data_IF_667861115576
#
_entry.id   IF_667861115576
#
_cell.length_a   1.000
_cell.length_b   1.000
_cell.length_c   1.000
_cell.angle_alpha   90.00
_cell.angle_beta   90.00
_cell.angle_gamma   90.00
#
_symmetry.space_group_name_H-M   'P 1'
#
loop_
_entity.id
_entity.type
_entity.pdbx_description
1 polymer ?
#
# COMPACT_ATOMS: atom_id res chain seq x y z
N UNK A 1 -10.81 -25.88 4.47
CA UNK A 1 -11.73 -25.79 5.16
C UNK A 1 -11.03 -26.30 6.64
N UNK A 2 -10.59 -25.60 7.04
CA UNK A 2 -10.43 -25.67 8.36
C UNK A 2 -11.60 -24.98 9.63
N UNK A 3 -11.58 -25.83 10.83
CA UNK A 3 -12.15 -25.72 11.85
C UNK A 3 -12.00 -24.63 12.58
N UNK A 4 -13.09 -23.46 13.07
CA UNK A 4 -12.93 -22.68 13.60
C UNK A 4 -12.03 -21.85 14.19
N UNK A 5 -11.93 -22.86 15.59
CA UNK A 5 -10.64 -22.72 16.67
C UNK A 5 -9.34 -22.78 15.62
N UNK A 6 -9.28 -23.70 14.89
CA UNK A 6 -7.66 -23.84 13.92
C UNK A 6 -7.83 -22.40 13.28
N UNK A 7 -8.56 -22.40 12.54
CA UNK A 7 -8.67 -20.91 11.20
C UNK A 7 -8.26 -19.67 12.95
N UNK A 8 -8.87 -19.76 14.22
CA UNK A 8 -8.25 -18.87 14.90
C UNK A 8 -6.78 -18.50 15.19
N UNK A 9 -6.25 -19.68 15.81
CA UNK A 9 -4.93 -20.18 16.03
C UNK A 9 -4.28 -19.88 15.13
N UNK A 10 -4.28 -19.62 13.72
CA UNK A 10 -3.30 -20.04 13.02
C UNK A 10 -2.61 -18.85 12.45
N UNK A 11 -3.58 -17.75 12.99
CA UNK A 11 -2.81 -16.43 13.00
C UNK A 11 -1.32 -16.60 13.79
N UNK A 12 -1.70 -16.54 14.95
CA UNK A 12 -0.51 -17.20 16.15
C UNK A 12 0.77 -18.17 15.94
N UNK A 13 0.18 -18.85 15.27
CA UNK A 13 1.32 -20.00 14.80
C UNK A 13 1.94 -19.41 13.51
N UNK A 14 1.40 -18.53 12.38
CA UNK A 14 2.27 -17.99 11.75
C UNK A 14 3.80 -16.90 12.32
N UNK A 15 2.76 -15.82 12.98
CA UNK A 15 3.59 -15.01 13.67
C UNK A 15 4.69 -15.47 14.42
N UNK A 16 4.17 -16.58 14.69
CA UNK A 16 5.33 -17.25 16.03
C UNK A 16 6.74 -17.97 15.21
N UNK A 17 6.38 -18.19 13.97
CA UNK A 17 6.97 -19.11 12.80
C UNK A 17 8.01 -17.69 12.19
N UNK A 18 7.50 -16.86 12.09
CA UNK A 18 8.23 -15.71 11.16
C UNK A 18 9.01 -14.55 12.55
N UNK A 19 8.81 -15.26 13.88
CA UNK A 19 9.54 -14.61 14.77
C UNK A 19 10.39 -15.02 14.67
N UNK A 20 10.68 -16.58 14.92
CA UNK A 20 11.84 -17.38 15.25
C UNK A 20 12.70 -17.56 14.22
N UNK A 21 12.83 -16.97 12.62
CA UNK A 21 13.43 -17.08 12.06
C UNK A 21 13.78 -15.40 12.00
N UNK A 22 12.95 -14.23 12.27
CA UNK A 22 13.78 -13.08 12.67
C UNK A 22 14.95 -12.93 13.62
N UNK A 23 14.37 -13.69 15.27
CA UNK A 23 15.75 -13.69 15.86
C UNK A 23 16.60 -14.24 15.63
N UNK A 24 16.74 -15.45 14.55
CA UNK A 24 17.83 -16.12 13.92
C UNK A 24 18.37 -14.84 13.35
N UNK A 25 18.28 -13.59 13.00
CA UNK A 25 18.82 -12.26 12.54
C UNK A 25 18.30 -12.43 10.92
N UNK A 26 17.10 -13.48 10.41
CA UNK A 26 16.93 -13.38 9.08
C UNK A 26 15.95 -11.61 8.96
N UNK A 27 15.67 -11.53 7.43
CA UNK A 27 14.59 -10.40 7.11
C UNK A 27 13.37 -11.49 6.70
N UNK A 28 12.82 -10.82 7.44
CA UNK A 28 11.58 -12.07 7.07
C UNK A 28 10.15 -11.57 6.64
N UNK A 29 9.63 -12.13 6.14
CA UNK A 29 8.06 -11.10 5.58
C UNK A 29 7.05 -12.58 5.38
N UNK A 30 5.89 -12.22 6.02
CA UNK A 30 4.96 -13.13 6.23
C UNK A 30 3.67 -12.25 5.84
N UNK A 31 3.29 -13.29 5.20
CA UNK A 31 2.02 -13.09 4.05
C UNK A 31 0.32 -13.24 4.94
N UNK A 32 -0.32 -12.77 4.68
CA UNK A 32 -1.79 -13.36 5.65
C UNK A 32 -2.59 -12.65 4.78
N UNK A 33 -3.16 -13.95 4.37
CA UNK A 33 -4.87 -13.97 3.13
C UNK A 33 -5.59 -14.37 3.72
N UNK A 34 -6.56 -14.13 4.68
CA UNK A 34 -6.77 -12.94 4.54
C UNK A 34 -7.06 -12.66 6.15
N UNK A 35 -6.36 -11.98 7.05
CA UNK A 35 -7.01 -11.03 8.33
C UNK A 35 -8.59 -11.05 8.45
N UNK A 36 -9.75 -10.59 7.40
CA UNK A 36 -10.76 -11.01 7.28
C UNK A 36 -11.00 -12.49 8.06
N UNK A 37 -10.58 -13.10 7.58
CA UNK A 37 -11.23 -14.90 8.12
C UNK A 37 -10.91 -15.34 9.07
N UNK A 38 -9.69 -14.81 9.93
CA UNK A 38 -9.41 -14.92 11.29
C UNK A 38 -10.24 -13.93 11.81
N UNK A 39 -10.75 -12.68 11.34
CA UNK A 39 -11.82 -12.11 12.33
C UNK A 39 -13.32 -12.29 12.63
N UNK A 40 -13.29 -13.10 11.29
CA UNK A 40 -14.61 -13.91 11.28
C UNK A 40 -14.83 -15.08 11.69
N UNK A 41 -13.43 -15.78 12.10
CA UNK A 41 -13.35 -17.10 12.99
C UNK A 41 -13.53 -16.33 14.47
N UNK A 42 -12.68 -15.40 14.91
CA UNK A 42 -12.69 -15.14 16.31
C UNK A 42 -13.97 -14.47 16.81
N UNK A 43 -15.29 -13.67 15.77
CA UNK A 43 -16.60 -13.63 15.94
C UNK A 43 -17.77 -14.59 16.26
N UNK A 44 -16.97 -16.17 15.59
CA UNK A 44 -17.99 -17.18 15.54
C UNK A 44 -17.58 -17.86 16.94
N UNK A 45 -16.14 -17.46 17.64
CA UNK A 45 -15.59 -18.08 18.76
C UNK A 45 -16.28 -17.32 20.07
N UNK A 46 -16.25 -16.07 19.69
CA UNK A 46 -17.15 -14.90 21.01
C UNK A 46 -18.43 -15.11 20.74
N UNK A 47 -19.22 -15.69 19.98
CA UNK A 47 -20.58 -16.06 20.42
C UNK A 47 -20.41 -17.20 20.19
N UNK A 48 -20.16 -18.19 19.97
CA UNK A 48 -19.82 -19.53 20.74
C UNK A 48 -20.13 -19.89 22.46
N UNK A 49 -18.95 -18.57 23.01
CA UNK A 49 -18.72 -18.16 24.03
C UNK A 49 -19.73 -17.12 24.81
N UNK A 50 -20.60 -16.85 24.32
CA UNK A 50 -21.52 -16.22 24.85
C UNK A 50 -21.24 -14.85 25.67
N UNK A 51 -20.21 -14.40 24.45
CA UNK A 51 -19.30 -12.68 24.94
C UNK A 51 -20.25 -11.97 24.97
N UNK A 52 -20.16 -10.91 25.16
CA UNK A 52 -20.77 -9.37 24.90
C UNK A 52 -20.55 -9.05 23.21
N UNK A 53 -20.97 -9.11 22.35
CA UNK A 53 -21.30 -8.57 21.07
C UNK A 53 -20.63 -7.13 20.97
N UNK A 54 -19.82 -6.49 20.06
CA UNK A 54 -19.38 -5.00 19.80
C UNK A 54 -19.94 -5.05 18.58
N UNK A 55 -19.17 -3.92 17.84
CA UNK A 55 -20.00 -3.35 16.20
C UNK A 55 -20.04 -4.62 15.45
N UNK A 56 -21.03 -4.54 14.66
CA UNK A 56 -21.15 -6.03 13.80
C UNK A 56 -21.44 -7.01 14.47
N UNK A 57 -21.51 -7.59 15.85
CA UNK A 57 -21.24 -8.88 16.11
C UNK A 57 -19.41 -9.30 16.39
N UNK A 58 -18.72 -8.31 16.36
CA UNK A 58 -17.16 -8.50 16.23
C UNK A 58 -17.24 -8.48 18.32
N UNK A 59 -16.40 -9.49 19.14
CA UNK A 59 -16.01 -8.70 20.42
C UNK A 59 -15.02 -7.41 20.11
N UNK A 60 -15.55 -6.81 21.30
CA UNK A 60 -15.04 -5.78 22.12
C UNK A 60 -13.66 -5.15 21.81
N UNK A 61 -12.85 -6.99 22.07
CA UNK A 61 -11.43 -6.81 21.46
C UNK A 61 -10.50 -7.03 20.13
N UNK A 62 -11.24 -6.91 19.59
CA UNK A 62 -10.93 -7.05 17.94
C UNK A 62 -9.42 -6.22 17.85
N UNK A 63 -10.07 -5.19 18.13
CA UNK A 63 -9.10 -4.09 17.73
C UNK A 63 -7.34 -4.35 18.70
N UNK A 64 -7.58 -4.34 19.64
CA UNK A 64 -6.57 -5.24 20.39
C UNK A 64 -5.72 -6.48 19.99
N UNK A 65 -6.32 -7.11 19.70
CA UNK A 65 -5.95 -9.03 19.08
C UNK A 65 -5.46 -7.95 17.62
N UNK A 66 -5.53 -7.51 16.55
CA UNK A 66 -4.93 -6.85 15.62
C UNK A 66 -4.05 -6.25 15.80
N UNK A 67 -4.28 -5.11 16.95
CA UNK A 67 -3.10 -4.57 17.05
C UNK A 67 -1.74 -5.23 17.76
N UNK A 68 -1.79 -6.26 18.75
CA UNK A 68 -0.95 -7.34 18.90
C UNK A 68 -0.42 -8.65 17.85
N UNK A 69 -0.65 -8.82 16.98
CA UNK A 69 -0.54 -9.15 15.93
C UNK A 69 0.65 -8.32 14.66
N UNK A 70 0.32 -7.10 14.75
CA UNK A 70 0.76 -6.37 13.77
C UNK A 70 2.25 -5.43 14.24
N UNK A 71 2.06 -5.31 16.12
CA UNK A 71 3.27 -4.79 16.73
C UNK A 71 4.59 -6.02 16.77
N UNK A 72 4.18 -7.07 16.64
CA UNK A 72 5.28 -8.20 16.06
C UNK A 72 6.31 -7.62 14.98
N UNK A 73 5.79 -7.10 13.84
CA UNK A 73 6.65 -6.26 12.80
C UNK A 73 7.75 -5.12 12.97
N UNK A 74 8.39 -5.40 12.55
CA UNK A 74 9.58 -4.28 12.63
C UNK A 74 10.81 -5.20 12.66
N UNK A 75 11.77 -3.82 12.64
CA UNK A 75 13.40 -4.61 13.07
C UNK A 75 13.77 -4.64 14.52
N UNK A 76 14.40 -5.69 15.19
CA UNK A 76 14.92 -5.77 16.22
C UNK A 76 16.27 -6.58 16.39
N UNK A 77 16.94 -6.08 17.12
CA UNK A 77 18.42 -6.46 17.75
C UNK A 77 18.11 -7.73 18.46
N UNK A 78 18.62 -8.82 18.23
CA UNK A 78 18.42 -9.94 18.24
C UNK A 78 19.36 -10.16 19.84
N UNK A 79 18.47 -11.18 20.42
CA UNK A 79 19.24 -12.19 21.23
C UNK A 79 19.87 -12.99 21.42
N UNK A 80 21.66 -12.91 22.10
CA UNK A 80 22.51 -14.22 21.62
C UNK A 80 23.75 -14.13 21.67
N UNK A 81 24.98 -14.68 21.61
CA UNK A 81 26.10 -14.77 21.87
C UNK A 81 26.70 -13.72 20.56
N UNK A 82 25.96 -13.33 20.06
CA UNK A 82 27.02 -12.82 18.54
C UNK A 82 26.28 -10.52 18.44
N UNK A 83 27.57 -10.24 19.00
CA UNK A 83 27.43 -8.93 18.56
C UNK A 83 26.56 -8.11 17.47
N UNK A 84 25.56 -7.56 17.74
CA UNK A 84 24.64 -6.80 16.48
C UNK A 84 24.30 -7.85 15.44
N UNK A 85 23.57 -8.73 15.57
CA UNK A 85 22.45 -9.81 15.08
C UNK A 85 21.20 -8.88 15.20
N UNK A 86 20.54 -8.48 14.05
CA UNK A 86 19.93 -7.59 13.44
C UNK A 86 18.81 -8.73 12.70
N UNK A 87 17.28 -8.61 13.01
CA UNK A 87 16.73 -9.44 12.06
C UNK A 87 15.25 -8.26 12.03
N UNK A 88 14.24 -8.69 11.02
CA UNK A 88 13.36 -7.61 10.85
C UNK A 88 12.19 -8.88 10.56
N UNK A 89 10.97 -8.06 10.82
CA UNK A 89 9.47 -9.33 10.05
C UNK A 89 9.19 -8.02 9.51
N UNK A 90 8.65 -8.30 8.51
CA UNK A 90 7.31 -7.47 7.50
C UNK A 90 5.94 -8.27 7.82
N UNK A 91 4.72 -7.94 7.75
CA UNK A 91 3.90 -8.01 8.00
C UNK A 91 3.09 -7.14 7.16
N UNK A 92 2.61 -8.21 5.56
CA UNK A 92 1.64 -7.93 4.34
C UNK A 92 0.41 -8.47 4.82
N UNK A 93 -0.74 -8.07 4.97
CA UNK A 93 -2.02 -8.76 5.39
C UNK A 93 -3.23 -8.41 4.03
N UNK A 94 -3.64 -9.26 3.85
CA UNK A 94 -4.89 -8.99 3.00
C UNK A 94 -6.03 -8.72 3.92
N UNK A 95 -6.84 -7.58 3.92
CA UNK A 95 -8.20 -7.36 4.22
C UNK A 95 -9.63 -6.98 3.08
N UNK A 96 -10.32 -8.02 3.41
CA UNK A 96 -11.54 -8.11 2.31
C UNK A 96 -12.79 -7.75 2.75
N UNK A 97 -12.71 -6.75 2.44
CA UNK A 97 -14.51 -6.03 3.71
C UNK A 97 -15.30 -6.67 2.41
N UNK A 98 -16.49 -6.73 3.03
CA UNK A 98 -17.94 -6.96 2.13
C UNK A 98 -18.70 -6.03 1.67
N UNK A 99 -18.71 -6.16 0.20
CA UNK A 99 -18.91 -5.30 -0.65
C UNK A 99 -17.76 -4.23 -0.89
N UNK A 100 -16.69 -4.18 -0.56
CA UNK A 100 -15.62 -3.42 -0.83
C UNK A 100 -15.78 -2.05 0.15
N UNK A 101 -16.62 -2.35 1.27
CA UNK A 101 -16.79 -1.08 1.96
C UNK A 101 -15.65 -0.98 3.26
N UNK A 102 -14.93 0.01 3.30
CA UNK A 102 -14.05 0.27 4.03
C UNK A 102 -14.47 0.88 5.67
N UNK A 103 -15.37 1.08 5.54
CA UNK A 103 -15.65 1.28 7.28
C UNK A 103 -16.44 0.19 8.10
N UNK A 104 -16.55 -1.02 7.62
CA UNK A 104 -16.71 -1.76 8.66
C UNK A 104 -15.52 -2.23 9.72
N UNK A 105 -15.70 -3.00 10.81
CA UNK A 105 -14.92 -2.91 11.70
C UNK A 105 -13.46 -3.29 11.83
N UNK A 106 -13.03 -4.37 10.80
CA UNK A 106 -11.99 -5.13 10.81
C UNK A 106 -10.79 -3.96 9.73
N UNK A 107 -11.32 -3.59 8.63
CA UNK A 107 -11.04 -2.30 8.06
C UNK A 107 -10.32 -1.48 8.75
N UNK A 108 -11.37 -0.63 9.68
CA UNK A 108 -11.49 0.26 10.18
C UNK A 108 -10.27 0.27 11.22
N UNK A 109 -9.90 -0.77 12.28
CA UNK A 109 -9.34 -1.35 13.29
C UNK A 109 -8.36 -1.77 12.35
N UNK A 110 -7.75 -2.06 11.23
CA UNK A 110 -6.69 -2.35 10.53
C UNK A 110 -6.03 -0.79 10.17
N UNK A 111 -7.00 -0.39 9.44
CA UNK A 111 -5.92 1.02 9.18
C UNK A 111 -5.46 2.53 10.22
N UNK A 112 -6.51 1.94 11.43
CA UNK A 112 -5.52 2.52 12.45
C UNK A 112 -4.40 2.38 13.17
N UNK A 113 -4.06 0.87 12.89
CA UNK A 113 -2.85 0.11 13.21
C UNK A 113 -1.59 0.33 12.41
N UNK A 114 -2.14 0.31 10.94
CA UNK A 114 -0.88 -0.58 9.94
C UNK A 114 -0.35 1.43 9.17
N UNK A 115 0.63 1.56 9.24
CA UNK A 115 1.13 2.37 8.51
C UNK A 115 1.57 2.59 7.51
N UNK A 116 1.23 1.37 6.58
CA UNK A 116 1.08 1.68 5.14
C UNK A 116 0.07 0.71 4.42
N UNK A 117 -1.18 1.14 3.36
CA UNK A 117 -2.47 0.62 2.94
C UNK A 117 -2.24 0.76 1.36
N UNK A 118 -2.46 -0.56 0.98
CA UNK A 118 -2.75 -0.39 -0.65
C UNK A 118 -4.02 -0.50 -1.06
N UNK A 119 -4.77 0.40 -1.24
CA UNK A 119 -6.39 0.45 -1.83
C UNK A 119 -6.67 -0.50 -2.93
N UNK A 120 -6.69 -1.16 -3.04
CA UNK A 120 -7.25 -2.23 -4.28
C UNK A 120 -8.42 -1.62 -5.13
N UNK A 121 -8.84 -2.27 -5.86
CA UNK A 121 -9.49 -0.92 -6.70
C UNK A 121 -9.90 -1.59 -8.40
N UNK A 122 -11.34 -2.31 -8.07
CA UNK A 122 -11.94 -2.77 -8.78
C UNK A 122 -12.17 -2.14 -9.98
N UNK A 123 -12.17 -0.96 -10.52
CA UNK A 123 -12.29 -0.40 -11.39
C UNK A 123 -10.92 0.23 -12.51
N UNK A 124 -9.73 0.00 -11.84
CA UNK A 124 -8.19 -0.44 -12.28
C UNK A 124 -8.31 -1.93 -12.79
N UNK A 125 -8.39 -2.85 -11.97
CA UNK A 125 -8.82 -3.85 -12.18
C UNK A 125 -9.42 -4.60 -13.86
N UNK A 126 -10.29 -4.32 -13.86
CA UNK A 126 -11.51 -3.85 -14.77
C UNK A 126 -10.96 -2.89 -16.28
N UNK A 127 -9.97 -2.01 -16.34
CA UNK A 127 -9.47 -1.52 -16.95
C UNK A 127 -7.93 -2.45 -17.56
N UNK A 128 -7.95 -3.20 -16.78
CA UNK A 128 -6.61 -3.59 -16.93
C UNK A 128 -4.89 -3.36 -16.88
N UNK A 129 -5.76 -2.27 -15.29
CA UNK A 129 -4.00 -1.43 -15.30
C UNK A 129 -3.89 -2.62 -13.67
N UNK A 130 -2.73 -2.92 -13.89
CA UNK A 130 -1.96 -3.82 -13.19
C UNK A 130 -0.59 -3.28 -12.70
N UNK A 131 -0.21 -3.44 -10.89
CA UNK A 131 -1.02 -3.75 -10.19
C UNK A 131 -2.23 -2.53 -9.65
N UNK A 132 -3.46 -3.60 -9.56
CA UNK A 132 -4.78 -2.54 -9.34
C UNK A 132 -4.57 -1.44 -8.42
N UNK A 133 -3.91 -1.02 -7.76
CA UNK A 133 -3.90 -0.65 -6.66
C UNK A 133 -3.77 1.23 -6.50
N UNK A 134 -4.72 1.68 -6.36
CA UNK A 134 -5.53 3.40 -6.13
C UNK A 134 -4.46 3.74 -5.64
N UNK A 135 -3.33 5.07 -6.69
CA UNK A 135 -2.35 5.88 -5.91
C UNK A 135 -3.30 7.07 -5.08
N UNK A 136 -4.12 7.50 -5.30
CA UNK A 136 -4.88 8.35 -4.30
C UNK A 136 -5.29 7.82 -3.15
N UNK A 137 -5.59 6.64 -2.82
CA UNK A 137 -6.22 6.42 -1.71
C UNK A 137 -5.05 5.51 -0.75
N UNK A 138 -4.03 5.45 -1.33
CA UNK A 138 -3.24 4.22 -0.85
C UNK A 138 -2.00 4.89 -0.31
N UNK A 139 -1.61 4.65 1.10
CA UNK A 139 -0.66 6.04 1.63
C UNK A 139 0.61 4.76 2.23
N UNK A 140 1.98 5.72 2.71
CA UNK A 140 3.02 5.32 3.84
C UNK A 140 2.91 5.82 4.62
N UNK A 141 3.18 6.39 5.91
CA UNK A 141 3.76 6.62 6.91
C UNK A 141 5.45 7.00 7.22
N UNK A 142 5.73 5.91 6.19
CA UNK A 142 7.31 5.59 6.61
C UNK A 142 8.27 6.44 5.83
N UNK A 143 7.64 7.66 5.24
CA UNK A 143 8.11 8.30 3.96
C UNK A 143 9.19 9.35 4.90
N UNK A 144 8.78 9.80 5.83
CA UNK A 144 9.53 10.44 6.78
C UNK A 144 10.74 9.97 7.82
N UNK A 145 10.22 8.96 8.35
CA UNK A 145 11.45 8.20 8.57
C UNK A 145 12.58 7.75 8.35
N UNK A 146 12.04 7.21 6.19
CA UNK A 146 12.89 6.66 5.56
C UNK A 146 13.55 7.62 4.78
N UNK A 147 13.47 8.64 4.75
CA UNK A 147 13.92 9.99 3.92
C UNK A 147 15.68 9.85 4.18
N UNK A 148 16.46 9.89 5.06
CA UNK A 148 17.76 9.86 4.89
C UNK A 148 18.26 8.84 4.32
N UNK A 149 17.38 7.39 4.35
CA UNK A 149 17.81 6.02 3.25
C UNK A 149 17.70 6.80 2.17
N UNK A 150 16.96 7.37 1.89
CA UNK A 150 16.58 7.75 0.18
C UNK A 150 17.07 8.47 -0.49
N UNK A 151 17.60 9.53 0.59
CA UNK A 151 18.56 11.02 -0.05
C UNK A 151 20.35 10.07 0.08
N UNK A 152 20.31 9.68 0.95
CA UNK A 152 21.66 8.45 0.71
C UNK A 152 22.01 7.54 -0.30
N UNK A 153 20.73 6.78 -0.88
CA UNK A 153 20.93 5.69 -1.51
C UNK A 153 20.44 5.87 -2.91
N UNK A 154 19.48 6.97 -3.23
CA UNK A 154 18.96 7.24 -4.77
C UNK A 154 18.72 8.81 -4.90
N UNK A 155 19.45 9.65 -3.67
CA UNK A 155 19.10 10.97 -3.88
C UNK A 155 18.44 11.98 -3.33
N UNK A 156 18.45 13.37 -3.06
CA UNK A 156 17.27 13.85 -3.03
C UNK A 156 16.11 13.96 -3.92
N UNK A 157 16.04 14.35 -5.14
CA UNK A 157 15.50 13.74 -6.12
C UNK A 157 14.28 13.22 -6.11
N UNK A 158 14.71 11.89 -5.56
CA UNK A 158 14.19 10.81 -5.54
C UNK A 158 12.44 10.96 -5.02
N UNK A 159 12.27 11.16 -4.09
CA UNK A 159 11.10 11.62 -3.23
C UNK A 159 10.58 13.23 -3.86
N UNK A 160 11.26 14.48 -3.59
CA UNK A 160 11.14 14.85 -4.93
C UNK A 160 9.96 14.87 -6.06
N UNK A 161 10.39 13.68 -6.62
CA UNK A 161 9.94 13.65 -8.19
C UNK A 161 8.71 12.72 -7.65
N UNK A 162 8.44 11.83 -6.60
CA UNK A 162 7.54 11.23 -6.09
C UNK A 162 6.80 11.70 -5.63
N UNK A 163 6.91 13.08 -4.73
CA UNK A 163 5.93 14.34 -4.44
C UNK A 163 5.24 15.13 -5.80
N UNK A 164 5.99 15.21 -6.45
CA UNK A 164 5.50 16.18 -7.81
C UNK A 164 4.61 14.73 -8.83
N UNK A 165 4.70 13.94 -8.77
CA UNK A 165 3.92 12.95 -9.66
C UNK A 165 2.36 13.07 -9.38
N UNK A 166 2.64 12.82 -8.08
CA UNK A 166 1.72 12.91 -6.64
C UNK A 166 0.39 14.13 -7.07
N UNK A 167 1.09 15.09 -6.90
CA UNK A 167 0.67 16.27 -6.95
C UNK A 167 -0.38 16.33 -8.64
N UNK A 168 0.32 16.07 -9.43
CA UNK A 168 0.42 15.78 -11.17
C UNK A 168 -1.38 14.50 -11.07
N UNK A 169 -1.30 13.50 -10.16
CA UNK A 169 -2.34 12.84 -10.07
C UNK A 169 -3.78 13.13 -9.87
N UNK A 170 -3.16 14.15 -8.72
CA UNK A 170 -4.25 14.31 -7.67
C UNK A 170 -5.14 15.83 -8.56
N UNK A 171 -4.00 16.14 -9.52
CA UNK A 171 -4.95 17.36 -10.26
C UNK A 171 -5.64 16.66 -11.77
N UNK A 172 -5.42 16.04 -12.17
CA UNK A 172 -5.50 14.77 -12.95
C UNK A 172 -7.46 14.97 -12.36
N UNK A 173 -7.34 14.24 -11.29
CA UNK A 173 -8.58 13.55 -10.74
C UNK A 173 -9.77 14.66 -10.71
N UNK A 174 -8.93 16.19 -10.19
CA UNK A 174 -10.39 17.28 -10.14
C UNK A 174 -10.72 17.38 -11.27
N UNK A 175 -9.50 17.49 -12.16
CA UNK A 175 -9.45 18.30 -14.10
C UNK A 175 -10.38 16.90 -14.59
N UNK A 176 -10.57 15.75 -14.75
CA UNK A 176 -11.30 14.76 -14.73
C UNK A 176 -12.70 15.09 -14.53
N UNK A 177 -12.97 15.37 -13.54
CA UNK A 177 -14.81 16.02 -12.94
C UNK A 177 -14.91 17.08 -13.98
N UNK A 178 -14.21 18.01 -14.19
CA UNK A 178 -14.64 18.91 -14.97
C UNK A 178 -14.89 18.68 -16.28
N UNK A 179 -14.14 17.65 -17.02
CA UNK A 179 -13.78 16.99 -18.00
C UNK A 179 -14.78 16.26 -18.54
N UNK A 180 -15.51 15.60 -17.44
CA UNK A 180 -16.92 15.04 -17.55
C UNK A 180 -18.43 15.83 -17.54
N UNK A 181 -18.19 17.36 -17.34
CA UNK A 181 -18.78 18.01 -17.26
C UNK A 181 -18.73 19.09 -18.57
N UNK A 182 -17.95 19.78 -19.05
CA UNK A 182 -17.66 20.29 -20.10
C UNK A 182 -16.77 19.94 -21.01
N UNK A 183 -16.30 18.98 -21.44
CA UNK A 183 -15.73 17.98 -22.68
C UNK A 183 -13.81 18.68 -22.33
N UNK A 184 -13.34 17.62 -22.98
CA UNK A 184 -11.61 18.42 -23.44
C UNK A 184 -11.52 19.04 -23.69
N UNK A 185 -12.17 19.79 -25.03
CA UNK A 185 -11.92 20.63 -25.86
C UNK A 185 -11.49 21.87 -25.45
N UNK A 186 -12.77 22.45 -23.96
CA UNK A 186 -12.70 23.00 -23.04
C UNK A 186 -11.51 23.68 -21.97
N UNK A 187 -10.32 22.31 -22.04
CA UNK A 187 -9.37 23.22 -20.88
C UNK A 187 -8.08 23.72 -21.70
N UNK A 188 -7.63 24.61 -20.93
CA UNK A 188 -6.60 24.93 -20.92
C UNK A 188 -5.17 24.27 -21.52
N UNK A 189 -4.42 25.20 -22.27
CA UNK A 189 -3.22 23.91 -22.67
C UNK A 189 -1.98 23.40 -21.49
N UNK A 190 -2.67 24.00 -20.12
CA UNK A 190 -1.62 23.82 -19.14
C UNK A 190 -2.37 22.36 -18.59
N UNK A 191 -3.83 22.34 -18.69
CA UNK A 191 -4.59 21.15 -18.10
C UNK A 191 -4.11 20.20 -18.55
N UNK A 192 -4.29 20.56 -20.34
CA UNK A 192 -4.29 19.78 -21.28
C UNK A 192 -3.08 18.32 -21.07
N UNK A 193 -1.68 19.49 -20.39
CA UNK A 193 -0.44 19.17 -20.44
C UNK A 193 -0.41 18.20 -19.03
N UNK A 194 -1.44 18.61 -17.94
CA UNK A 194 -1.57 18.30 -16.83
C UNK A 194 -1.80 16.46 -17.14
N UNK A 195 -3.11 16.67 -18.07
CA UNK A 195 -3.62 15.34 -18.16
C UNK A 195 -2.54 14.44 -19.19
N UNK A 196 -1.86 14.46 -19.77
CA UNK A 196 -1.22 14.01 -20.33
C UNK A 196 -0.07 13.24 -19.54
N UNK A 197 1.01 14.61 -19.12
CA UNK A 197 1.62 14.01 -17.99
C UNK A 197 1.00 12.85 -17.02
N UNK A 198 0.15 12.79 -16.74
CA UNK A 198 -0.33 12.16 -15.63
C UNK A 198 -1.04 10.88 -16.41
N UNK A 199 -1.39 10.79 -17.47
CA UNK A 199 -1.81 9.57 -18.50
C UNK A 199 -0.31 8.44 -18.44
N UNK A 200 0.95 8.94 -18.90
CA UNK A 200 2.32 8.80 -18.57
C UNK A 200 2.74 8.35 -17.27
N UNK A 201 2.25 8.76 -16.43
CA UNK A 201 2.53 8.48 -15.06
C UNK A 201 1.54 6.84 -14.83
N UNK A 202 0.21 6.91 -15.11
CA UNK A 202 -0.08 5.79 -14.53
C UNK A 202 0.15 4.82 -15.26
N UNK A 203 0.39 4.98 -17.09
CA UNK A 203 0.52 3.95 -18.13
C UNK A 203 1.66 3.15 -18.10
N UNK A 204 2.54 4.26 -18.18
CA UNK A 204 4.19 4.11 -18.28
C UNK A 204 5.10 4.22 -16.56
N UNK A 205 4.96 3.76 -15.96
CA UNK A 205 5.61 4.26 -14.74
C UNK A 205 4.33 3.53 -13.80
N UNK A 206 3.57 3.90 -13.85
CA UNK A 206 2.99 2.73 -12.27
C UNK A 206 2.59 1.17 -12.90
N UNK A 207 1.90 1.60 -14.07
CA UNK A 207 1.37 0.11 -14.45
C UNK A 207 2.46 -0.94 -14.87
N UNK A 208 2.65 -1.92 -14.54
CA UNK A 208 3.16 -3.55 -14.55
C UNK A 208 2.85 -4.52 -15.33
N UNK A 209 3.79 -4.99 -16.35
CA UNK A 209 3.78 -6.45 -16.80
C UNK A 209 4.08 -7.78 -16.42
N UNK A 210 3.47 -8.25 -15.09
CA UNK A 210 3.85 -9.67 -14.61
C UNK A 210 4.83 -10.61 -15.16
N UNK A 211 3.96 -10.63 -16.96
CA UNK A 211 4.45 -11.65 -17.26
C UNK A 211 5.71 -11.54 -18.89
N UNK A 212 6.50 -9.69 -17.86
CA UNK A 212 7.55 -9.53 -19.25
C UNK A 212 8.62 -9.35 -17.58
N UNK A 213 9.61 -10.44 -17.96
CA UNK A 213 10.66 -10.48 -16.49
C UNK A 213 11.30 -9.07 -16.31
N UNK A 214 11.84 -8.52 -17.50
CA UNK A 214 12.40 -7.04 -17.03
C UNK A 214 10.97 -5.73 -16.17
N UNK A 215 10.24 -6.18 -16.15
CA UNK A 215 8.97 -4.98 -16.10
C UNK A 215 8.13 -6.19 -14.23
N UNK A 216 8.61 -7.22 -14.35
CA UNK A 216 8.36 -7.79 -12.93
C UNK A 216 9.27 -7.41 -11.95
N UNK A 217 9.91 -6.57 -11.91
CA UNK A 217 11.36 -6.32 -11.38
C UNK A 217 11.90 -5.14 -11.85
N UNK A 218 11.05 -3.70 -10.91
CA UNK A 218 11.60 -2.42 -11.11
C UNK A 218 12.75 -2.17 -10.06
N UNK A 219 13.81 -2.00 -10.41
CA UNK A 219 14.71 -1.64 -9.63
C UNK A 219 14.79 0.16 -9.23
N UNK A 220 15.37 0.89 -8.26
CA UNK A 220 15.05 2.11 -7.79
C UNK A 220 15.80 2.69 -8.77
N UNK A 221 16.73 2.28 -9.40
CA UNK A 221 17.42 3.36 -10.33
C UNK A 221 16.62 3.70 -11.96
N UNK A 222 15.69 2.43 -12.27
CA UNK A 222 15.00 2.48 -13.10
C UNK A 222 13.90 3.57 -13.19
N UNK A 223 13.07 3.06 -11.84
CA UNK A 223 11.96 4.37 -11.71
C UNK A 223 12.18 4.86 -10.97
N UNK A 224 13.67 5.98 -10.73
CA UNK A 224 14.42 7.02 -10.54
C UNK A 224 14.19 7.86 -12.30
N UNK A 225 15.09 7.52 -12.75
CA UNK A 225 14.82 7.72 -14.32
C UNK A 225 13.92 7.75 -15.32
N UNK A 226 12.60 7.18 -14.74
CA UNK A 226 11.69 6.79 -15.48
C UNK A 226 11.05 8.32 -15.49
N UNK A 227 11.21 8.62 -13.78
CA UNK A 227 10.33 9.56 -13.14
C UNK A 227 10.64 10.94 -13.63
N UNK A 228 12.10 10.73 -13.74
CA UNK A 228 12.98 12.25 -13.94
C UNK A 228 12.76 12.74 -15.21
N UNK A 229 12.47 11.49 -16.42
CA UNK A 229 12.24 11.62 -17.87
C UNK A 229 10.55 12.51 -18.12
N UNK A 230 9.58 11.47 -17.23
CA UNK A 230 8.72 12.71 -17.66
C UNK A 230 8.22 13.84 -16.12
N UNK A 231 8.77 13.70 -15.69
CA UNK A 231 8.81 15.24 -15.07
C UNK A 231 9.91 16.39 -15.76
N UNK A 232 10.96 15.95 -16.59
CA UNK A 232 11.66 16.70 -18.09
C UNK A 232 10.53 17.00 -18.90
N UNK A 233 10.06 16.30 -19.21
CA UNK A 233 8.93 16.08 -20.29
C UNK A 233 7.97 17.21 -19.95
N UNK A 234 7.34 16.76 -18.72
CA UNK A 234 6.10 18.07 -18.15
C UNK A 234 6.68 19.39 -17.96
N UNK A 235 7.74 19.40 -17.58
CA UNK A 235 8.49 20.77 -17.69
C UNK A 235 8.85 21.22 -18.79
N UNK A 236 9.22 20.87 -19.90
CA UNK A 236 9.60 21.45 -21.54
C UNK A 236 8.04 21.73 -22.02
N UNK A 237 7.33 20.82 -21.69
CA UNK A 237 5.78 21.09 -22.53
C UNK A 237 5.22 22.60 -21.87
N UNK A 238 5.09 22.66 -20.30
CA UNK A 238 4.45 23.91 -19.52
C UNK A 238 5.43 25.36 -20.32
N UNK A 239 7.03 25.08 -20.30
CA UNK A 239 7.91 25.76 -20.61
C UNK A 239 7.37 26.39 -22.54
N UNK A 240 7.21 25.40 -23.38
CA UNK A 240 6.43 25.56 -24.37
C UNK A 240 5.27 26.34 -24.33
N UNK A 241 4.24 26.25 -23.87
CA UNK A 241 3.00 26.45 -23.76
C UNK A 241 2.96 28.31 -23.19
N UNK A 242 3.70 28.42 -22.54
CA UNK A 242 3.98 29.60 -22.02
C UNK A 242 4.75 30.13 -23.04
N UNK A 243 5.55 30.01 -23.96
CA UNK A 243 6.16 30.77 -25.10
C UNK A 243 5.14 31.07 -26.36
N UNK A 244 3.84 30.60 -26.18
CA UNK A 244 2.87 30.83 -27.32
C UNK A 244 2.93 29.65 -28.42
#
# INVERSE_FOLDING_TARGET
>A
DMPVAAREASIYTGITIAEYFRDMGYKVAIMADSTSRWAEALREMSGRLEEMPGEEGYPAYLSSRLAQFYERAGSVSCLGSEEDRRGSLTAVSAVSPPGGDLSEPVSQATMRIVKVFWALDSSLAYRRHFPAINWLNSYSLYLDSLKPWYDEHLGPEFLQNREWAMAVLQEEASLNEIVQLVGKDSLSAKDQITLETAKMIREDFLQQNSFVDIDSFSEYDRQEKMLAMIRSYDRQCRAAAEKG
#
